data_IF_388596692097
#
_entry.id   IF_388596692097
#
_cell.length_a   1.000
_cell.length_b   1.000
_cell.length_c   1.000
_cell.angle_alpha   90.00
_cell.angle_beta   90.00
_cell.angle_gamma   90.00
#
_symmetry.space_group_name_H-M   'P 1'
#
loop_
_entity.id
_entity.type
_entity.pdbx_description
1 polymer ?
#
# COMPACT_ATOMS: atom_id res chain seq x y z
N UNK A 1 -15.62 -14.57 15.03
CA UNK A 1 -14.59 -15.23 14.17
C UNK A 1 -14.56 -14.31 12.90
N UNK A 2 -15.48 -13.55 12.56
CA UNK A 2 -15.28 -12.33 11.26
C UNK A 2 -14.35 -10.98 11.50
N UNK A 3 -13.36 -10.81 12.62
CA UNK A 3 -12.56 -9.82 13.03
C UNK A 3 -11.42 -9.62 12.58
N UNK A 4 -10.58 -10.28 12.02
CA UNK A 4 -9.57 -10.46 11.84
C UNK A 4 -8.82 -11.20 10.43
N UNK A 5 -9.83 -11.50 8.70
CA UNK A 5 -9.15 -12.06 7.89
C UNK A 5 -9.07 -10.93 6.36
N UNK A 6 -9.31 -9.64 7.33
CA UNK A 6 -9.81 -8.45 5.86
C UNK A 6 -8.66 -7.33 5.86
N UNK A 7 -7.13 -7.57 6.79
CA UNK A 7 -6.50 -6.24 7.40
C UNK A 7 -5.93 -5.27 6.53
N UNK A 8 -5.86 -6.00 5.03
CA UNK A 8 -5.11 -4.95 4.22
C UNK A 8 -6.12 -3.96 4.29
N UNK A 9 -7.05 -4.20 3.51
CA UNK A 9 -8.02 -2.65 2.71
C UNK A 9 -8.91 -2.05 4.50
N UNK A 10 -8.94 -3.14 5.51
CA UNK A 10 -9.66 -2.51 6.34
C UNK A 10 -8.39 -2.04 6.94
N UNK A 11 -7.37 -2.29 6.63
CA UNK A 11 -6.04 -1.14 7.26
C UNK A 11 -5.84 0.16 6.81
N UNK A 12 -5.83 -0.24 5.36
CA UNK A 12 -5.75 1.20 4.36
C UNK A 12 -6.88 1.95 4.89
N UNK A 13 -8.39 1.38 4.96
CA UNK A 13 -9.34 2.42 5.59
C UNK A 13 -9.14 2.75 7.08
N UNK A 14 -8.70 1.98 7.86
CA UNK A 14 -8.27 2.91 9.44
C UNK A 14 -7.03 3.47 9.30
N UNK A 15 -5.74 3.09 8.73
CA UNK A 15 -4.67 3.86 8.50
C UNK A 15 -5.55 5.50 8.08
N UNK A 16 -5.88 5.41 7.00
CA UNK A 16 -7.02 6.83 6.29
C UNK A 16 -7.81 7.32 7.33
N UNK A 17 -8.85 6.19 8.22
CA UNK A 17 -9.36 7.20 8.81
C UNK A 17 -8.76 7.50 10.36
N UNK A 18 -7.76 7.49 10.45
CA UNK A 18 -7.12 7.88 11.83
C UNK A 18 -6.19 8.56 11.75
N UNK A 19 -5.88 9.06 10.73
CA UNK A 19 -4.72 10.40 10.44
C UNK A 19 -3.35 10.04 10.59
N UNK A 20 -3.19 8.63 11.22
CA UNK A 20 -1.53 7.87 11.32
C UNK A 20 -0.34 8.25 10.34
N UNK A 21 -1.03 8.54 9.43
CA UNK A 21 -0.46 8.59 7.77
C UNK A 21 0.26 10.12 8.01
N UNK A 22 -0.19 10.87 8.28
CA UNK A 22 -0.08 12.52 8.54
C UNK A 22 1.00 12.72 9.63
N UNK A 23 0.69 12.03 10.97
CA UNK A 23 1.74 12.00 11.58
C UNK A 23 2.73 11.14 12.03
N UNK A 24 2.71 10.02 11.24
CA UNK A 24 3.93 9.35 10.83
C UNK A 24 4.55 10.08 9.46
N UNK A 25 4.36 10.65 8.90
CA UNK A 25 5.56 11.72 7.85
C UNK A 25 5.97 12.49 8.64
N UNK A 26 5.19 12.93 9.60
CA UNK A 26 5.55 14.42 10.42
C UNK A 26 7.01 14.00 11.63
N UNK A 27 6.92 12.92 12.15
CA UNK A 27 7.62 12.24 12.66
C UNK A 27 8.35 11.47 12.25
N UNK A 28 8.64 11.14 10.77
CA UNK A 28 10.28 11.20 9.90
C UNK A 28 10.64 12.27 9.69
N UNK A 29 10.29 13.28 9.80
CA UNK A 29 11.26 14.24 9.49
C UNK A 29 11.58 14.66 10.69
N UNK A 30 10.93 15.12 12.51
CA UNK A 30 11.58 15.00 13.24
C UNK A 30 12.66 14.21 13.86
N UNK A 31 12.47 12.73 13.29
CA UNK A 31 13.22 12.35 13.94
C UNK A 31 14.96 12.16 13.54
N UNK A 32 14.97 12.89 12.39
CA UNK A 32 16.21 12.74 11.88
C UNK A 32 17.52 13.62 12.34
N UNK A 33 17.21 14.02 13.69
CA UNK A 33 17.76 15.11 13.94
C UNK A 33 18.99 14.79 15.62
N UNK A 34 17.87 13.49 16.22
CA UNK A 34 18.53 13.90 17.52
C UNK A 34 19.17 11.81 17.83
N UNK A 35 20.05 11.89 17.86
CA UNK A 35 20.92 11.04 19.17
C UNK A 35 21.84 10.15 18.23
N UNK A 36 22.68 10.29 17.79
CA UNK A 36 24.12 8.95 18.09
C UNK A 36 24.77 9.26 19.19
N UNK A 37 24.93 7.96 20.02
CA UNK A 37 25.68 8.20 21.23
C UNK A 37 25.69 7.81 22.28
N UNK A 38 24.96 7.07 23.00
CA UNK A 38 25.93 6.35 24.47
C UNK A 38 26.18 5.03 24.50
N UNK A 39 27.06 4.74 25.13
CA UNK A 39 28.09 3.34 25.23
C UNK A 39 27.21 2.79 25.75
N UNK A 40 27.23 1.19 25.79
CA UNK A 40 26.60 0.09 26.00
C UNK A 40 27.58 -0.48 26.99
N UNK A 41 28.00 -0.15 28.02
CA UNK A 41 28.93 -1.42 28.98
C UNK A 41 28.26 -3.29 28.95
N UNK A 42 29.21 -3.94 28.46
CA UNK A 42 28.73 -5.19 28.47
C UNK A 42 29.22 -6.08 29.71
N UNK A 43 27.57 -6.47 30.15
CA UNK A 43 27.89 -7.60 30.88
C UNK A 43 28.68 -8.80 30.61
N UNK A 44 29.34 -9.57 31.32
CA UNK A 44 29.76 -11.02 30.66
C UNK A 44 29.07 -12.10 31.32
N UNK A 45 27.66 -12.02 30.89
CA UNK A 45 27.08 -13.46 31.21
C UNK A 45 27.63 -14.79 30.30
N UNK A 46 28.05 -15.79 31.17
CA UNK A 46 28.07 -16.80 31.06
C UNK A 46 27.11 -17.50 29.57
N UNK A 47 27.63 -16.83 28.56
CA UNK A 47 26.97 -17.35 27.30
C UNK A 47 26.51 -19.28 26.99
N UNK A 48 25.13 -19.90 27.55
CA UNK A 48 24.83 -21.22 27.07
C UNK A 48 25.18 -20.97 26.02
N UNK A 49 25.78 -21.66 24.70
CA UNK A 49 25.20 -21.49 23.56
C UNK A 49 24.53 -23.09 23.34
N UNK A 50 23.16 -23.34 22.77
CA UNK A 50 22.53 -24.43 22.30
C UNK A 50 22.70 -24.13 20.81
N UNK A 51 23.07 -25.41 20.48
CA UNK A 51 23.37 -25.42 18.42
C UNK A 51 22.07 -26.41 18.43
N UNK A 52 21.33 -26.11 17.37
CA UNK A 52 20.64 -27.38 17.09
C UNK A 52 21.04 -27.63 15.38
N UNK A 53 20.80 -28.42 14.93
CA UNK A 53 20.88 -28.62 13.44
C UNK A 53 19.64 -28.52 12.58
N UNK A 54 19.43 -27.36 12.08
CA UNK A 54 17.96 -27.08 11.60
C UNK A 54 18.04 -27.61 9.61
N UNK A 55 16.86 -28.35 9.52
CA UNK A 55 16.56 -28.55 8.26
C UNK A 55 16.43 -27.33 7.76
N UNK A 56 16.69 -27.20 6.30
CA UNK A 56 15.99 -25.59 5.87
C UNK A 56 15.83 -26.38 3.85
N UNK A 57 14.70 -26.25 3.55
CA UNK A 57 13.33 -25.08 4.45
C UNK A 57 12.81 -26.51 5.20
N UNK A 58 12.53 -26.11 6.76
CA UNK A 58 11.97 -26.23 7.45
C UNK A 58 10.31 -26.56 7.62
N UNK A 59 9.80 -27.80 6.62
CA UNK A 59 8.70 -27.97 5.93
C UNK A 59 7.26 -27.83 7.20
N UNK A 60 7.57 -28.25 8.08
CA UNK A 60 6.51 -28.10 9.52
C UNK A 60 6.50 -26.86 9.84
N UNK A 61 7.85 -25.71 10.00
CA UNK A 61 7.10 -24.32 10.14
C UNK A 61 6.36 -23.63 8.81
N UNK A 62 6.94 -24.27 7.70
CA UNK A 62 6.42 -23.75 6.30
C UNK A 62 4.76 -23.95 6.50
N UNK A 63 4.31 -25.30 6.78
CA UNK A 63 3.23 -25.31 6.66
C UNK A 63 2.30 -25.47 7.87
N UNK A 64 3.01 -24.67 8.95
CA UNK A 64 2.13 -24.03 9.93
C UNK A 64 1.88 -22.69 9.99
N UNK A 65 2.79 -21.84 9.24
CA UNK A 65 2.46 -20.74 8.60
C UNK A 65 1.84 -20.66 7.59
N UNK A 66 1.33 -21.28 6.69
CA UNK A 66 0.19 -21.37 5.49
C UNK A 66 -0.62 -21.55 6.49
N UNK A 67 -0.87 -22.46 7.38
CA UNK A 67 -2.31 -22.93 8.35
C UNK A 67 -2.92 -21.41 8.99
N UNK A 68 -1.19 -20.41 9.59
CA UNK A 68 -2.01 -19.77 10.53
C UNK A 68 -0.87 -18.36 10.34
N UNK A 69 -1.32 -17.48 9.38
CA UNK A 69 -0.22 -16.88 9.01
C UNK A 69 -0.43 -15.26 9.80
N UNK A 70 -1.34 -15.48 10.38
CA UNK A 70 -1.41 -14.53 11.89
C UNK A 70 -0.40 -14.71 12.67
N UNK A 71 -0.05 -15.80 12.93
CA UNK A 71 1.41 -16.19 13.88
C UNK A 71 2.65 -16.28 12.94
N UNK A 72 2.60 -16.05 11.93
CA UNK A 72 3.83 -15.85 10.87
C UNK A 72 4.64 -15.05 11.57
N UNK A 73 5.94 -15.34 11.12
CA UNK A 73 7.33 -14.14 11.47
C UNK A 73 7.13 -13.17 11.70
N UNK A 74 7.47 -12.13 12.15
CA UNK A 74 7.69 -10.51 11.77
C UNK A 74 8.89 -10.42 10.91
N UNK A 75 8.70 -9.81 9.82
CA UNK A 75 9.60 -9.69 8.66
C UNK A 75 9.76 -8.46 8.77
N UNK A 76 11.01 -7.72 8.46
CA UNK A 76 10.73 -6.66 8.01
C UNK A 76 11.48 -6.42 6.27
N UNK A 77 11.00 -5.69 5.50
CA UNK A 77 11.73 -5.53 4.03
C UNK A 77 12.15 -4.07 3.97
N UNK A 78 13.07 -3.99 3.38
CA UNK A 78 13.86 -2.72 3.09
C UNK A 78 14.03 -3.18 1.31
N UNK A 79 12.75 -1.52 0.67
CA UNK A 79 12.41 -1.93 -0.48
C UNK A 79 12.03 -0.87 -1.27
N UNK A 80 12.31 -1.02 -2.72
CA UNK A 80 11.68 0.01 -3.54
C UNK A 80 11.38 -0.82 -4.51
N UNK A 81 10.32 -0.25 -5.64
CA UNK A 81 9.74 -0.64 -6.59
C UNK A 81 9.34 -2.15 -6.90
N UNK A 82 9.50 -2.94 -7.77
CA UNK A 82 8.66 -3.72 -8.28
C UNK A 82 9.52 -5.56 -7.70
N UNK A 83 10.80 -5.12 -7.38
CA UNK A 83 11.53 -6.13 -7.20
C UNK A 83 10.94 -7.29 -6.50
N UNK A 84 10.24 -7.05 -5.17
CA UNK A 84 9.67 -7.47 -4.03
C UNK A 84 8.57 -7.50 -4.38
N UNK A 85 8.04 -7.47 -5.29
CA UNK A 85 6.41 -8.22 -5.75
C UNK A 85 5.92 -9.22 -5.36
N UNK A 86 6.82 -10.33 -6.08
CA UNK A 86 6.33 -11.53 -6.05
C UNK A 86 6.26 -12.21 -4.93
N UNK A 87 7.10 -11.85 -4.22
CA UNK A 87 7.82 -12.09 -2.78
C UNK A 87 6.79 -11.90 -1.55
N UNK A 88 6.57 -10.63 -2.08
CA UNK A 88 5.40 -10.63 -0.76
C UNK A 88 4.22 -11.40 -1.52
N UNK A 89 3.80 -11.46 -2.28
CA UNK A 89 2.63 -11.75 -3.12
C UNK A 89 2.57 -13.18 -2.48
N UNK A 90 3.93 -14.15 -2.29
CA UNK A 90 3.68 -15.02 -1.65
C UNK A 90 4.12 -15.21 -0.38
N UNK A 91 4.67 -14.58 0.04
CA UNK A 91 5.09 -14.37 2.05
C UNK A 91 3.16 -14.04 2.39
N UNK A 92 2.50 -13.31 2.33
CA UNK A 92 1.33 -12.77 2.88
C UNK A 92 0.61 -14.15 3.14
N UNK A 93 1.00 -15.14 2.06
CA UNK A 93 0.54 -16.38 2.47
C UNK A 93 0.81 -17.10 4.07
N UNK A 94 2.12 -16.76 4.18
CA UNK A 94 2.89 -17.26 5.62
C UNK A 94 2.84 -16.13 6.62
N UNK A 95 2.62 -14.99 6.00
CA UNK A 95 2.88 -13.87 7.54
C UNK A 95 2.05 -13.05 7.19
N UNK A 96 1.00 -12.45 8.32
CA UNK A 96 0.52 -11.04 7.89
C UNK A 96 1.33 -9.97 8.69
N UNK A 97 2.38 -11.19 9.38
CA UNK A 97 3.30 -9.89 10.33
C UNK A 97 4.71 -9.16 9.85
N UNK A 98 4.06 -8.81 8.18
CA UNK A 98 5.34 -7.71 7.15
C UNK A 98 5.44 -6.30 7.67
N UNK A 99 6.29 -5.97 7.71
CA UNK A 99 6.70 -4.95 7.56
C UNK A 99 7.39 -4.47 6.26
N UNK A 100 7.07 -3.22 5.70
CA UNK A 100 7.68 -2.50 3.98
C UNK A 100 7.86 -1.15 4.18
N UNK A 101 9.35 -1.03 4.28
CA UNK A 101 9.69 0.28 4.21
C UNK A 101 10.21 0.24 2.46
N UNK A 102 9.19 1.54 1.96
CA UNK A 102 9.07 1.44 0.71
C UNK A 102 9.87 2.99 0.14
N UNK A 103 10.72 2.85 -0.36
CA UNK A 103 11.24 3.76 -1.14
C UNK A 103 10.54 4.89 -2.32
N UNK A 104 10.45 6.33 -1.91
CA UNK A 104 9.37 6.94 -3.04
C UNK A 104 9.78 7.14 -4.48
N UNK A 105 10.83 6.33 -4.82
CA UNK A 105 11.53 6.69 -5.82
C UNK A 105 11.06 6.11 -7.72
N UNK A 106 9.98 5.64 -7.47
CA UNK A 106 9.13 5.66 -8.64
C UNK A 106 8.77 6.80 -9.43
N UNK A 107 9.10 6.67 -10.77
CA UNK A 107 9.41 8.27 -11.75
C UNK A 107 8.54 8.44 -12.73
N UNK A 108 8.26 7.26 -12.84
CA UNK A 108 7.46 6.65 -14.34
C UNK A 108 5.45 7.34 -14.36
N UNK A 109 5.13 7.73 -15.95
CA UNK A 109 4.01 7.96 -16.03
C UNK A 109 3.06 9.12 -14.69
N UNK A 110 2.21 8.40 -14.49
CA UNK A 110 1.34 9.30 -14.11
C UNK A 110 1.56 9.52 -12.14
N UNK A 111 2.98 8.74 -11.89
CA UNK A 111 3.47 9.28 -10.72
C UNK A 111 4.76 10.70 -11.13
N UNK A 112 5.15 10.86 -11.73
CA UNK A 112 5.86 12.45 -12.31
C UNK A 112 4.91 13.30 -12.15
N UNK A 113 3.38 13.12 -12.96
CA UNK A 113 2.34 13.99 -12.98
C UNK A 113 2.18 14.53 -11.70
N UNK A 114 1.84 13.93 -10.77
CA UNK A 114 1.22 13.75 -9.17
C UNK A 114 2.13 14.77 -8.39
N UNK A 115 3.84 14.31 -8.85
CA UNK A 115 4.84 14.82 -7.83
C UNK A 115 5.04 16.76 -8.29
N UNK A 116 4.93 16.56 -9.55
CA UNK A 116 4.98 17.60 -10.11
C UNK A 116 3.24 18.57 -9.92
N UNK A 117 2.16 17.91 -9.93
CA UNK A 117 0.84 18.95 -9.22
C UNK A 117 0.83 18.95 -7.90
N UNK A 118 1.48 18.28 -7.00
CA UNK A 118 0.97 18.39 -5.66
C UNK A 118 1.98 18.34 -4.75
N UNK A 119 3.61 18.36 -5.42
CA UNK A 119 5.10 18.69 -4.76
C UNK A 119 4.86 17.51 -3.59
N UNK A 120 4.62 16.53 -3.64
CA UNK A 120 4.54 15.61 -2.74
C UNK A 120 5.42 14.26 -2.92
N UNK A 121 5.73 13.12 -2.42
CA UNK A 121 6.30 12.05 -2.96
C UNK A 121 5.35 11.05 -3.58
N UNK A 122 5.90 10.07 -4.54
CA UNK A 122 5.32 9.52 -5.26
C UNK A 122 4.49 8.12 -4.51
N UNK A 123 3.72 7.90 -5.37
CA UNK A 123 2.30 7.52 -4.12
C UNK A 123 2.73 5.56 -5.11
N UNK A 124 3.00 5.83 -6.51
CA UNK A 124 3.36 4.61 -7.39
C UNK A 124 4.01 3.13 -6.68
N UNK A 125 4.90 3.22 -6.05
CA UNK A 125 5.57 2.06 -4.91
C UNK A 125 4.63 2.04 -4.05
N UNK A 126 4.13 2.59 -3.34
CA UNK A 126 3.18 2.01 -2.29
C UNK A 126 1.77 1.54 -2.71
N UNK A 127 1.15 2.29 -3.92
CA UNK A 127 0.04 1.46 -5.02
C UNK A 127 0.57 0.28 -5.28
N UNK A 128 1.68 0.14 -5.49
CA UNK A 128 2.29 -1.05 -6.19
C UNK A 128 2.36 -2.17 -4.87
N UNK A 129 2.40 -1.58 -3.63
CA UNK A 129 3.13 -2.85 -2.47
C UNK A 129 1.77 -3.04 -1.97
N UNK A 130 0.77 -1.99 -1.82
CA UNK A 130 -0.45 -2.78 -1.07
C UNK A 130 -1.16 -3.49 -2.02
N UNK A 131 -1.30 -3.36 -3.42
CA UNK A 131 -1.47 -4.43 -4.72
C UNK A 131 -1.41 -5.71 -4.63
N UNK A 132 0.12 -5.84 -3.90
CA UNK A 132 1.09 -7.15 -3.84
C UNK A 132 0.69 -7.79 -2.50
N UNK A 133 0.09 -6.78 -1.41
CA UNK A 133 -0.32 -7.67 0.00
C UNK A 133 -1.87 -7.77 -0.36
N UNK A 134 -2.61 -6.94 -1.09
CA UNK A 134 -3.83 -7.17 -0.98
C UNK A 134 -4.59 -8.86 -1.25
N UNK A 135 -5.39 -9.48 -0.77
CA UNK A 135 -6.23 -10.44 -0.65
C UNK A 135 -6.90 -10.57 -2.36
N UNK A 136 -6.36 -11.39 -3.38
CA UNK A 136 -7.02 -11.00 -4.49
C UNK A 136 -8.34 -12.07 -4.54
N UNK A 137 -8.35 -12.62 -3.58
CA UNK A 137 -9.35 -13.91 -3.66
C UNK A 137 -10.47 -13.23 -3.57
N UNK A 138 -12.08 -14.30 -4.23
CA UNK A 138 -13.04 -13.42 -4.22
C UNK A 138 -13.58 -13.43 -3.05
N UNK A 139 -13.04 -13.88 -1.97
CA UNK A 139 -13.13 -13.24 -0.10
C UNK A 139 -12.46 -11.69 -0.30
N UNK A 140 -11.30 -11.21 -1.14
CA UNK A 140 -10.93 -10.08 -0.84
C UNK A 140 -10.96 -9.42 -1.61
N UNK A 141 -11.87 -9.13 -1.97
CA UNK A 141 -12.43 -7.61 -2.92
C UNK A 141 -12.10 -7.54 -4.24
N UNK A 142 -12.29 -8.06 -4.89
CA UNK A 142 -11.26 -8.08 -6.47
C UNK A 142 -11.92 -6.85 -7.16
N UNK A 143 -13.06 -6.39 -7.22
CA UNK A 143 -13.26 -5.12 -7.64
C UNK A 143 -12.39 -3.97 -7.51
N UNK A 144 -12.05 -3.99 -5.79
CA UNK A 144 -11.58 -3.13 -5.24
C UNK A 144 -10.07 -3.03 -5.99
N UNK A 145 -9.55 -4.63 -6.01
CA UNK A 145 -8.47 -4.39 -6.95
C UNK A 145 -8.42 -4.10 -8.58
N UNK A 146 -9.56 -4.52 -8.57
CA UNK A 146 -9.58 -4.39 -9.94
C UNK A 146 -9.63 -2.32 -10.21
N UNK A 147 -10.42 -1.57 -9.44
CA UNK A 147 -10.17 -0.16 -9.58
C UNK A 147 -8.88 0.55 -9.28
N UNK A 148 -8.55 -0.41 -8.51
CA UNK A 148 -7.33 0.35 -7.81
C UNK A 148 -6.18 0.01 -8.80
N UNK A 149 -6.06 -0.76 -9.61
CA UNK A 149 -5.23 -0.93 -10.79
C UNK A 149 -5.52 -0.45 -11.89
N UNK A 150 -6.94 -0.14 -12.29
CA UNK A 150 -7.50 0.60 -13.70
C UNK A 150 -6.07 1.91 -14.11
N UNK A 151 -6.16 1.89 -15.25
CA UNK A 151 -5.47 3.33 -15.88
C UNK A 151 -6.25 3.80 -17.12
N UNK A 152 -6.64 5.21 -17.06
CA UNK A 152 -7.22 5.80 -17.52
C UNK A 152 -7.30 5.74 -19.20
N UNK A 153 -7.25 5.94 -20.26
CA UNK A 153 -7.42 6.36 -21.74
C UNK A 153 -6.38 6.85 -21.91
N UNK A 154 -5.27 6.41 -22.39
CA UNK A 154 -3.31 6.94 -22.75
C UNK A 154 -3.37 7.59 -24.02
N UNK A 155 -4.26 7.63 -24.97
CA UNK A 155 -4.24 8.10 -26.40
C UNK A 155 -5.27 9.34 -26.63
N UNK A 156 -5.96 9.73 -25.85
CA UNK A 156 -6.75 10.86 -25.30
C UNK A 156 -7.20 10.85 -24.75
N UNK A 157 -6.81 12.50 -24.09
CA UNK A 157 -7.18 13.31 -23.28
C UNK A 157 -8.94 13.66 -22.78
N UNK A 158 -9.66 13.74 -23.62
CA UNK A 158 -11.00 14.08 -23.69
C UNK A 158 -11.43 12.68 -23.23
N UNK A 159 -11.12 11.80 -23.77
CA UNK A 159 -11.78 10.00 -23.39
C UNK A 159 -11.19 9.58 -21.83
N UNK A 160 -9.99 10.07 -21.26
CA UNK A 160 -9.73 9.92 -20.49
C UNK A 160 -10.03 10.80 -19.48
N UNK A 161 -10.62 12.33 -19.67
CA UNK A 161 -11.71 13.19 -18.91
C UNK A 161 -12.69 12.36 -18.10
N UNK A 162 -13.76 12.31 -19.23
CA UNK A 162 -14.64 11.75 -19.64
C UNK A 162 -14.80 10.44 -18.87
N UNK A 163 -14.11 9.61 -19.04
CA UNK A 163 -14.03 8.19 -18.03
C UNK A 163 -13.50 8.32 -16.56
N UNK A 164 -12.97 9.41 -16.38
CA UNK A 164 -12.37 10.12 -15.22
C UNK A 164 -13.37 10.29 -14.40
N UNK A 165 -14.79 10.84 -15.27
CA UNK A 165 -15.66 11.86 -14.48
C UNK A 165 -16.55 10.52 -14.49
N UNK A 166 -16.63 9.51 -15.20
CA UNK A 166 -17.87 8.48 -15.40
C UNK A 166 -17.33 7.64 -14.01
N UNK A 167 -15.91 7.41 -13.65
CA UNK A 167 -15.27 6.98 -12.02
C UNK A 167 -15.47 7.59 -11.29
N UNK A 168 -15.80 8.96 -11.30
CA UNK A 168 -15.62 10.02 -10.03
C UNK A 168 -17.76 9.99 -9.23
N UNK A 169 -18.56 9.68 -10.51
CA UNK A 169 -19.75 9.82 -10.35
C UNK A 169 -19.84 8.47 -9.92
N UNK A 170 -19.04 7.50 -9.60
CA UNK A 170 -19.45 5.93 -9.71
C UNK A 170 -20.75 5.59 -10.75
N UNK A 171 -20.39 6.20 -11.96
CA UNK A 171 -21.17 5.56 -13.34
C UNK A 171 -20.42 4.42 -14.01
N UNK A 172 -19.20 4.61 -13.95
CA UNK A 172 -18.37 3.85 -14.39
C UNK A 172 -18.67 2.20 -13.81
N UNK A 173 -18.45 1.02 -14.73
CA UNK A 173 -18.53 -0.27 -14.60
C UNK A 173 -17.64 -0.83 -13.27
N UNK A 174 -16.70 -0.59 -13.21
CA UNK A 174 -15.49 -0.78 -12.26
C UNK A 174 -15.58 -0.28 -10.70
N UNK A 175 -16.15 1.02 -10.72
CA UNK A 175 -16.80 1.96 -9.35
C UNK A 175 -17.92 1.03 -8.97
N UNK A 176 -18.98 0.87 -10.20
CA UNK A 176 -20.28 0.66 -9.72
C UNK A 176 -20.25 -1.03 -9.00
N UNK A 177 -18.72 -2.05 -9.24
CA UNK A 177 -18.87 -3.16 -9.15
C UNK A 177 -18.15 -3.17 -7.47
N UNK A 178 -17.77 -2.24 -6.86
CA UNK A 178 -17.22 -1.84 -5.66
C UNK A 178 -18.47 -2.00 -4.47
N UNK A 179 -18.72 -3.23 -3.85
CA UNK A 179 -19.82 -2.71 -2.93
C UNK A 179 -19.47 -1.76 -2.02
N UNK A 180 -20.72 -1.21 -1.18
CA UNK A 180 -20.90 -0.41 -0.32
C UNK A 180 -20.37 -1.10 0.89
N UNK A 181 -19.79 -0.47 2.13
CA UNK A 181 -19.07 1.40 1.96
C UNK A 181 -18.02 1.78 1.70
N UNK A 182 -17.16 0.41 1.28
CA UNK A 182 -16.22 0.90 0.56
C UNK A 182 -16.18 1.83 -0.52
N UNK A 183 -17.17 1.65 -1.66
CA UNK A 183 -17.00 2.34 -2.94
C UNK A 183 -17.17 3.64 -2.87
N UNK A 184 -17.89 4.02 -1.60
CA UNK A 184 -18.43 5.45 -0.64
C UNK A 184 -16.86 6.02 -0.21
N UNK A 185 -16.33 5.10 0.26
CA UNK A 185 -14.69 5.92 0.68
C UNK A 185 -13.68 6.21 -0.46
N UNK A 186 -14.00 4.96 -1.20
CA UNK A 186 -12.97 5.44 -2.39
C UNK A 186 -13.29 6.39 -3.24
N UNK A 187 -14.29 6.77 -3.56
CA UNK A 187 -15.00 7.73 -4.31
C UNK A 187 -14.86 9.47 -3.82
N UNK A 188 -15.31 9.39 -1.90
CA UNK A 188 -14.79 10.24 -1.36
C UNK A 188 -13.07 10.74 -1.50
N UNK A 189 -12.11 10.03 -1.52
CA UNK A 189 -10.61 10.11 -1.96
C UNK A 189 -10.70 10.42 -3.34
N UNK A 190 -10.81 10.54 -4.43
CA UNK A 190 -11.15 10.62 -5.56
C UNK A 190 -11.93 12.30 -5.73
N UNK A 191 -12.61 12.43 -4.84
CA UNK A 191 -13.19 13.85 -5.03
C UNK A 191 -12.03 14.74 -4.19
N UNK A 192 -11.74 14.19 -3.20
CA UNK A 192 -10.23 15.02 -2.62
C UNK A 192 -9.57 14.96 -3.71
N UNK A 193 -9.01 14.65 -4.49
CA UNK A 193 -7.88 14.48 -5.59
C UNK A 193 -8.40 15.69 -6.40
N UNK A 194 -9.79 15.36 -7.09
CA UNK A 194 -10.77 15.95 -8.03
C UNK A 194 -10.47 17.61 -7.74
N UNK A 195 -10.99 17.83 -6.36
CA UNK A 195 -11.14 19.55 -5.74
C UNK A 195 -9.50 19.49 -6.23
N UNK A 196 -8.47 19.51 -5.55
CA UNK A 196 -7.43 20.29 -5.38
C UNK A 196 -6.03 19.88 -7.08
N UNK A 197 -6.78 18.78 -7.79
CA UNK A 197 -6.60 19.03 -9.34
C UNK A 197 -6.12 20.18 -10.13
N UNK A 198 -4.65 20.59 -10.37
CA UNK A 198 -4.47 21.82 -11.56
C UNK A 198 -5.56 21.10 -13.13
N UNK A 199 -5.77 22.59 -13.65
CA UNK A 199 -6.72 22.02 -14.96
C UNK A 199 -5.43 22.04 -16.25
N UNK A 200 -4.23 21.92 -15.37
CA UNK A 200 -3.53 21.42 -16.62
C UNK A 200 -2.84 20.16 -16.44
N UNK A 201 -3.68 19.49 -15.29
CA UNK A 201 -3.08 18.02 -15.05
C UNK A 201 -3.61 17.10 -16.25
N UNK A 202 -2.51 16.13 -16.68
CA UNK A 202 -2.44 15.27 -17.56
C UNK A 202 -3.22 13.54 -17.05
N UNK A 203 -4.28 13.18 -17.04
CA UNK A 203 -5.45 12.31 -17.10
C UNK A 203 -4.90 11.19 -17.76
N UNK A 204 -4.10 11.56 -18.87
CA UNK A 204 -3.53 10.31 -19.69
C UNK A 204 -2.95 9.20 -19.24
N UNK A 205 -3.47 7.80 -19.06
CA UNK A 205 -2.79 6.98 -18.65
C UNK A 205 -2.49 6.94 -17.32
N UNK A 206 -3.64 7.61 -16.53
CA UNK A 206 -3.45 7.97 -15.27
C UNK A 206 -3.62 6.63 -14.26
N UNK A 207 -3.29 6.39 -13.10
CA UNK A 207 -4.01 5.18 -12.74
C UNK A 207 -4.53 5.51 -11.45
N UNK A 208 -5.55 4.99 -11.66
CA UNK A 208 -7.56 5.23 -10.55
C UNK A 208 -6.92 4.83 -9.09
N UNK A 209 -5.95 3.95 -8.80
CA UNK A 209 -5.36 4.08 -7.47
C UNK A 209 -4.32 5.14 -7.13
N UNK A 210 -3.31 5.42 -7.82
CA UNK A 210 -2.45 6.56 -7.47
C UNK A 210 -3.58 8.24 -7.84
N UNK A 211 -4.10 8.27 -7.71
CA UNK A 211 -5.33 9.10 -7.96
C UNK A 211 -6.07 9.03 -6.43
N UNK A 212 -6.38 7.85 -6.57
CA UNK A 212 -7.12 7.69 -4.86
C UNK A 212 -6.24 7.75 -3.97
N UNK A 213 -4.91 7.16 -3.73
CA UNK A 213 -3.46 7.54 -2.53
C UNK A 213 -3.69 8.78 -2.24
N UNK A 214 -3.71 9.61 -3.38
CA UNK A 214 -3.39 11.45 -3.83
C UNK A 214 -4.19 11.83 -3.32
N UNK A 215 -5.64 11.95 -3.42
CA UNK A 215 -6.68 12.21 -2.91
C UNK A 215 -6.42 11.86 -1.17
N UNK A 216 -6.38 10.56 -0.55
CA UNK A 216 -6.10 10.63 0.72
C UNK A 216 -5.13 11.65 1.29
N UNK A 217 -4.30 11.94 0.52
CA UNK A 217 -2.77 12.74 1.08
C UNK A 217 -3.55 14.32 1.06
N UNK A 218 -3.98 14.37 0.63
CA UNK A 218 -4.94 16.34 0.11
C UNK A 218 -6.38 16.03 1.20
N UNK A 219 -6.58 15.12 1.79
CA UNK A 219 -7.58 15.03 2.83
C UNK A 219 -6.85 15.64 4.30
#
# INVERSE_FOLDING_TARGET
EYRHRNTAFISLVSLLKLGLFRNMLRRASSAMSDSWGKDVQANVETAVSVTRRACIPDSEKCERCLRLPEYGPRILFFSGGTAIKGVSECLKHYSHNSIHLITPFDSGGSSAEIRRAFNMLSVGDLRNRLMALADNSALGNPDVAALFSHRLTADDSTLASEEFSSILSGQHVLAEAVSMPMRSILLSHLRWFHRDMPSDFNLCGASIGNLIITGCFLE
#
